data_IF_792847562902
#
_entry.id   IF_792847562902
#
_cell.length_a   1.000
_cell.length_b   1.000
_cell.length_c   1.000
_cell.angle_alpha   90.00
_cell.angle_beta   90.00
_cell.angle_gamma   90.00
#
_symmetry.space_group_name_H-M   'P 1'
#
loop_
_entity.id
_entity.type
_entity.pdbx_description
1 polymer ?
#
# COMPACT_ATOMS: atom_id res chain seq x y z
N UNK A 1 -13.50 -5.01 -29.20
CA UNK A 1 -13.74 -4.83 -27.83
C UNK A 1 -11.75 -5.01 -27.78
N UNK A 2 -11.07 -3.83 -27.50
CA UNK A 2 -9.89 -4.13 -26.75
C UNK A 2 -10.14 -5.02 -25.62
N UNK A 3 -9.14 -5.74 -25.14
CA UNK A 3 -8.81 -6.63 -24.28
C UNK A 3 -8.73 -5.46 -23.07
N UNK A 4 -9.22 -4.89 -22.03
CA UNK A 4 -8.95 -4.30 -20.96
C UNK A 4 -8.13 -5.00 -20.38
N UNK A 5 -6.48 -4.60 -19.64
CA UNK A 5 -5.78 -5.25 -18.97
C UNK A 5 -6.08 -4.91 -17.52
N UNK A 6 -5.51 -6.26 -17.29
CA UNK A 6 -5.64 -6.19 -15.65
C UNK A 6 -5.35 -4.84 -14.70
N UNK A 7 -6.19 -4.58 -14.10
CA UNK A 7 -5.76 -4.09 -12.44
C UNK A 7 -4.76 -4.28 -11.86
N UNK A 8 -3.75 -3.67 -11.57
CA UNK A 8 -2.37 -3.95 -10.87
C UNK A 8 -2.35 -3.43 -9.71
N UNK A 9 -2.48 -4.21 -8.45
CA UNK A 9 -2.43 -3.58 -7.00
C UNK A 9 -1.34 -3.76 -6.51
N UNK A 10 -0.75 -3.07 -5.81
CA UNK A 10 0.68 -3.13 -5.02
C UNK A 10 0.23 -3.31 -3.78
N UNK A 11 0.36 -4.21 -3.01
CA UNK A 11 0.58 -4.01 -1.37
C UNK A 11 2.26 -4.10 -0.89
N UNK A 12 2.54 -2.76 -0.15
CA UNK A 12 3.59 -2.49 0.44
C UNK A 12 3.45 -2.32 1.70
N UNK A 13 4.43 -2.69 2.40
CA UNK A 13 4.03 -2.77 3.92
C UNK A 13 4.64 -4.16 4.89
N UNK A 14 4.49 -3.89 6.43
CA UNK A 14 4.64 -5.24 7.09
C UNK A 14 5.44 -4.86 8.08
N UNK A 15 6.34 -5.96 8.52
CA UNK A 15 7.13 -5.42 9.50
C UNK A 15 8.68 -6.99 8.75
N UNK A 16 9.99 -6.96 9.90
CA UNK A 16 11.13 -7.63 9.22
C UNK A 16 10.87 -9.21 9.89
N UNK A 17 9.69 -8.89 10.33
CA UNK A 17 9.41 -10.83 10.85
C UNK A 17 8.22 -11.49 10.10
N UNK A 18 8.94 -12.47 9.79
CA UNK A 18 7.53 -12.85 8.61
C UNK A 18 6.76 -13.67 9.08
N UNK A 19 5.38 -13.30 8.45
CA UNK A 19 4.18 -13.44 9.05
C UNK A 19 3.47 -13.16 9.87
N UNK A 20 4.25 -11.41 10.03
CA UNK A 20 3.49 -10.53 10.88
C UNK A 20 2.24 -9.86 10.90
N UNK A 21 1.41 -10.11 12.16
CA UNK A 21 0.20 -8.96 12.12
C UNK A 21 -0.21 -7.88 10.74
N UNK A 22 0.91 -7.16 10.74
CA UNK A 22 1.03 -6.45 10.05
C UNK A 22 0.61 -6.71 8.35
N UNK A 23 1.55 -7.92 7.72
CA UNK A 23 1.93 -8.11 6.83
C UNK A 23 0.15 -9.28 6.37
N UNK A 24 0.10 -10.45 7.65
CA UNK A 24 -1.61 -11.12 7.29
C UNK A 24 -2.77 -9.92 6.91
N UNK A 25 -2.52 -8.47 8.06
CA UNK A 25 -3.87 -7.33 7.61
C UNK A 25 -3.93 -7.10 6.16
N UNK A 26 -2.40 -7.06 5.50
CA UNK A 26 -1.71 -6.94 3.83
C UNK A 26 -2.45 -8.24 3.03
N UNK A 27 -2.15 -8.99 3.67
CA UNK A 27 -2.71 -10.64 2.76
C UNK A 27 -4.34 -10.20 2.41
N UNK A 28 -4.91 -9.77 3.54
CA UNK A 28 -6.79 -9.97 3.83
C UNK A 28 -7.46 -8.51 2.48
N UNK A 29 -6.35 -7.40 2.71
CA UNK A 29 -6.65 -6.14 1.62
C UNK A 29 -6.58 -6.96 0.49
N UNK A 30 -5.15 -7.59 0.22
CA UNK A 30 -4.72 -7.55 -1.47
C UNK A 30 -5.92 -8.89 -1.65
N UNK A 31 -6.95 -9.90 -1.29
CA UNK A 31 -7.57 -10.62 -1.23
C UNK A 31 -8.71 -9.82 -1.57
N UNK A 32 -8.98 -8.80 -1.00
CA UNK A 32 -10.18 -8.01 -1.63
C UNK A 32 -10.31 -7.33 -3.01
N UNK A 33 -8.86 -6.81 -3.17
CA UNK A 33 -8.42 -6.23 -4.68
C UNK A 33 -8.45 -7.54 -5.73
N UNK A 34 -8.13 -8.60 -5.19
CA UNK A 34 -7.92 -10.02 -5.98
C UNK A 34 -9.57 -10.04 -6.17
N UNK A 35 -10.61 -10.12 -5.68
CA UNK A 35 -12.01 -10.60 -5.45
C UNK A 35 -12.58 -9.33 -6.80
N UNK A 36 -11.82 -8.40 -6.51
CA UNK A 36 -12.72 -7.15 -7.46
C UNK A 36 -11.96 -7.14 -8.99
N UNK A 37 -11.22 -8.16 -9.15
CA UNK A 37 -10.55 -8.64 -10.60
C UNK A 37 -9.17 -7.79 -10.62
N UNK A 38 -7.97 -7.85 -9.63
CA UNK A 38 -7.37 -6.86 -9.78
C UNK A 38 -5.91 -8.36 -10.13
N UNK A 39 -4.72 -8.42 -10.57
CA UNK A 39 -3.66 -9.10 -10.20
C UNK A 39 -2.91 -8.28 -9.21
N UNK A 40 -2.15 -8.50 -8.13
CA UNK A 40 -1.64 -8.36 -6.58
C UNK A 40 -0.15 -8.74 -7.00
N UNK A 41 0.31 -7.99 -6.51
CA UNK A 41 1.83 -8.29 -5.57
C UNK A 41 1.78 -7.57 -4.20
N UNK A 42 3.00 -8.33 -3.78
CA UNK A 42 3.58 -7.78 -2.39
C UNK A 42 4.92 -7.94 -2.07
N UNK A 43 5.52 -6.20 -1.52
CA UNK A 43 7.05 -6.19 -1.51
C UNK A 43 6.68 -5.81 0.25
N UNK A 44 7.17 -7.03 1.09
CA UNK A 44 6.99 -6.97 2.13
C UNK A 44 8.47 -7.78 2.85
N UNK A 45 8.38 -7.45 4.47
CA UNK A 45 9.51 -8.18 4.92
C UNK A 45 11.04 -7.81 4.49
N UNK A 46 12.22 -9.05 4.22
CA UNK A 46 13.38 -8.34 3.79
C UNK A 46 13.22 -7.93 2.64
N UNK A 47 12.45 -7.63 1.51
CA UNK A 47 12.23 -7.18 0.22
C UNK A 47 12.05 -5.73 0.42
N UNK A 48 12.00 -5.02 1.82
CA UNK A 48 11.60 -3.26 2.41
C UNK A 48 12.87 -3.27 2.75
N UNK A 49 14.70 -4.32 3.53
CA UNK A 49 15.31 -4.10 4.07
C UNK A 49 16.33 -3.52 3.14
N UNK A 50 15.98 -1.47 2.60
CA UNK A 50 16.60 -0.88 1.74
C UNK A 50 17.70 0.20 2.37
N UNK A 51 18.88 0.54 1.79
CA UNK A 51 19.15 1.39 2.28
C UNK A 51 18.65 2.49 2.57
N UNK A 52 19.03 3.67 3.62
CA UNK A 52 18.23 5.01 3.69
C UNK A 52 18.13 5.32 2.24
N UNK A 53 17.28 5.98 2.03
CA UNK A 53 17.09 6.46 1.13
C UNK A 53 17.88 8.00 1.07
N UNK A 54 18.82 8.63 -0.01
CA UNK A 54 19.50 9.88 -0.06
C UNK A 54 18.89 10.27 -1.08
N UNK A 55 18.54 11.48 -1.76
CA UNK A 55 18.34 12.53 -2.76
C UNK A 55 19.65 12.31 -3.66
N UNK A 56 20.51 12.29 -2.55
CA UNK A 56 21.79 13.21 -3.59
C UNK A 56 22.80 11.50 -4.45
N UNK A 57 22.23 10.57 -4.05
CA UNK A 57 23.09 8.76 -3.99
C UNK A 57 21.84 8.39 -5.44
N UNK A 58 22.27 8.44 -6.26
CA UNK A 58 21.51 7.88 -7.78
C UNK A 58 21.54 6.23 -7.78
N UNK A 59 22.92 5.43 -7.49
CA UNK A 59 23.15 4.32 -7.37
C UNK A 59 22.11 3.44 -6.14
N UNK A 60 21.01 2.76 -7.07
CA UNK A 60 19.66 2.38 -6.80
C UNK A 60 20.14 0.77 -5.96
N UNK A 61 20.14 -0.02 -4.80
CA UNK A 61 20.36 -1.00 -5.22
C UNK A 61 18.45 -1.94 -5.73
N UNK A 62 19.50 -3.25 -6.75
CA UNK A 62 18.97 -3.92 -6.96
C UNK A 62 16.55 -4.03 -6.22
N UNK A 63 17.14 -4.38 -5.39
CA UNK A 63 15.55 -4.38 -4.45
C UNK A 63 15.30 -2.72 -4.46
N UNK A 64 15.64 -2.10 -4.45
CA UNK A 64 15.37 -0.25 -4.16
C UNK A 64 14.94 -0.07 -6.14
N UNK A 65 15.68 -0.30 -6.90
CA UNK A 65 14.86 -0.14 -8.01
C UNK A 65 13.35 -1.36 -8.63
N UNK A 66 13.58 -2.26 -7.94
CA UNK A 66 12.29 -3.30 -7.80
C UNK A 66 10.97 -2.35 -7.24
N UNK A 67 11.60 -1.94 -5.89
CA UNK A 67 10.22 -1.26 -5.44
C UNK A 67 9.41 0.21 -5.95
N UNK A 68 10.51 0.09 -6.77
CA UNK A 68 10.11 2.09 -7.26
C UNK A 68 9.36 1.53 -8.88
N UNK A 69 9.88 0.50 -9.20
CA UNK A 69 9.55 -0.09 -10.80
C UNK A 69 8.14 -0.78 -10.45
N UNK A 70 7.80 -1.40 -9.31
CA UNK A 70 6.70 -1.73 -8.69
C UNK A 70 5.32 -0.76 -8.57
N UNK A 71 6.33 0.49 -7.79
CA UNK A 71 4.95 1.55 -7.74
C UNK A 71 5.00 2.14 -8.83
N UNK A 72 6.00 2.00 -10.11
CA UNK A 72 5.41 2.86 -11.31
C UNK A 72 4.57 2.15 -12.28
N UNK A 73 4.15 0.88 -12.01
CA UNK A 73 3.62 0.05 -12.85
C UNK A 73 2.26 -0.13 -11.86
N UNK A 74 1.88 -0.03 -10.80
CA UNK A 74 0.85 -0.14 -9.89
C UNK A 74 -0.17 1.07 -10.80
N UNK A 75 -1.57 0.51 -10.78
CA UNK A 75 -2.62 1.20 -10.67
C UNK A 75 -3.33 1.56 -9.72
N UNK A 76 -2.69 0.67 -8.39
CA UNK A 76 -2.97 0.97 -6.89
C UNK A 76 -2.55 0.59 -6.08
N UNK A 77 -2.50 1.02 -4.95
CA UNK A 77 -1.50 0.55 -3.73
C UNK A 77 -2.07 0.02 -2.84
N UNK A 78 -1.77 -0.81 -1.56
CA UNK A 78 -2.29 -0.72 -0.16
C UNK A 78 -1.03 -0.37 0.46
N UNK A 79 -0.81 0.01 1.32
CA UNK A 79 0.05 0.29 2.14
C UNK A 79 -0.60 0.37 3.76
N UNK A 80 0.32 -0.80 4.04
CA UNK A 80 0.46 -1.57 5.74
C UNK A 80 1.53 -0.81 6.38
N UNK A 81 1.48 -0.26 7.74
CA UNK A 81 2.37 -0.73 8.57
C UNK A 81 2.12 -0.59 10.04
N UNK A 82 2.76 -1.49 10.21
CA UNK A 82 2.84 -1.79 12.22
C UNK A 82 3.13 0.07 12.62
N UNK A 83 2.38 0.01 13.78
CA UNK A 83 2.59 1.33 14.48
C UNK A 83 3.22 0.96 15.90
N UNK A 84 4.80 1.93 15.44
CA UNK A 84 5.66 1.98 16.75
C UNK A 84 5.60 3.62 17.40
N UNK A 85 5.42 3.61 18.41
CA UNK A 85 5.56 4.75 19.05
C UNK A 85 4.82 5.52 18.57
N UNK A 86 3.72 5.27 18.04
CA UNK A 86 2.79 6.67 17.50
C UNK A 86 2.91 6.64 16.63
N UNK A 87 3.81 6.33 15.65
CA UNK A 87 4.43 6.43 14.45
C UNK A 87 4.78 5.31 13.07
N UNK A 88 4.42 5.64 11.96
CA UNK A 88 4.72 4.13 10.71
C UNK A 88 5.90 3.96 11.25
N UNK A 89 6.18 2.85 11.17
CA UNK A 89 7.55 1.75 10.86
C UNK A 89 8.38 2.98 10.30
N UNK A 90 9.71 3.20 10.91
CA UNK A 90 10.89 3.58 9.92
C UNK A 90 10.93 2.95 8.28
N UNK A 91 10.49 1.34 8.44
CA UNK A 91 11.08 0.03 7.21
C UNK A 91 9.75 0.82 6.47
N UNK A 92 8.54 1.22 6.58
CA UNK A 92 7.52 1.69 5.63
C UNK A 92 7.96 3.08 5.16
N UNK A 93 8.54 3.66 6.36
CA UNK A 93 8.69 4.85 5.99
C UNK A 93 9.75 5.52 4.55
N UNK A 94 10.80 4.74 5.24
CA UNK A 94 12.20 4.58 3.96
C UNK A 94 11.91 4.06 2.74
N UNK A 95 10.90 3.38 2.52
CA UNK A 95 10.33 2.79 1.56
C UNK A 95 8.96 3.62 0.56
N UNK A 96 8.51 4.14 1.32
CA UNK A 96 7.45 5.69 1.14
C UNK A 96 8.89 6.65 0.11
N UNK A 97 9.47 6.96 1.06
CA UNK A 97 10.87 7.71 0.50
C UNK A 97 11.56 7.66 -0.73
N UNK A 98 11.51 6.48 -1.27
CA UNK A 98 11.82 5.84 -2.81
C UNK A 98 10.99 6.06 -3.65
N UNK A 99 9.70 6.78 -2.94
CA UNK A 99 8.69 7.27 -4.00
C UNK A 99 8.97 8.64 -5.02
N UNK A 100 10.04 9.12 -4.36
CA UNK A 100 10.55 10.44 -4.62
C UNK A 100 11.76 10.44 -5.86
N UNK A 101 11.85 9.09 -6.18
CA UNK A 101 12.77 8.73 -7.48
C UNK A 101 11.75 8.99 -9.04
N UNK A 102 10.39 8.74 -9.02
CA UNK A 102 9.32 8.95 -9.38
C UNK A 102 9.03 10.32 -9.94
N UNK A 103 9.87 11.46 -9.29
CA UNK A 103 8.91 12.81 -9.15
C UNK A 103 8.84 13.25 -10.82
N UNK A 104 9.54 13.07 -11.95
CA UNK A 104 9.83 13.64 -13.13
C UNK A 104 9.28 12.51 -14.31
N UNK A 105 8.35 11.12 -13.69
CA UNK A 105 7.78 10.05 -14.53
C UNK A 105 6.60 10.79 -15.00
N UNK A 106 6.12 10.45 -16.22
CA UNK A 106 5.00 10.61 -16.55
C UNK A 106 3.31 11.02 -15.66
N UNK A 107 3.81 9.85 -14.81
CA UNK A 107 2.61 9.62 -13.31
C UNK A 107 3.50 10.04 -12.27
N UNK A 108 3.83 11.02 -12.01
CA UNK A 108 4.79 11.60 -10.71
C UNK A 108 4.16 10.90 -9.43
N UNK A 109 5.42 10.47 -8.71
CA UNK A 109 4.50 9.59 -7.28
C UNK A 109 3.59 8.89 -7.49
N UNK A 110 2.64 9.37 -6.74
CA UNK A 110 1.30 7.98 -6.26
C UNK A 110 -0.06 9.00 -7.47
N UNK A 111 0.49 9.73 -8.48
CA UNK A 111 -0.38 10.45 -9.20
C UNK A 111 -1.69 9.29 -9.75
N UNK A 112 -2.73 9.34 -9.71
CA UNK A 112 -3.33 9.32 -10.30
C UNK A 112 -4.04 7.40 -10.10
N UNK A 113 -3.60 7.54 -8.68
CA UNK A 113 -3.73 6.00 -8.06
C UNK A 113 -4.67 5.92 -6.48
N UNK A 114 -5.23 5.01 -6.19
CA UNK A 114 -5.82 4.93 -5.12
C UNK A 114 -4.84 4.76 -4.23
N UNK A 115 -4.85 4.97 -2.98
CA UNK A 115 -3.88 4.33 -1.57
C UNK A 115 -4.92 4.16 -0.90
N UNK A 116 -4.87 3.14 -0.67
CA UNK A 116 -5.57 1.79 0.60
C UNK A 116 -4.58 2.19 1.82
N UNK A 117 -4.70 2.68 3.01
CA UNK A 117 -4.11 2.55 3.93
C UNK A 117 -4.51 1.95 5.33
N UNK A 118 -3.71 1.39 5.88
CA UNK A 118 -3.80 0.13 6.93
C UNK A 118 -2.56 0.26 7.98
N UNK A 119 -3.11 0.72 8.91
CA UNK A 119 -2.23 0.89 10.75
C UNK A 119 -2.78 -0.56 11.49
N UNK A 120 -1.22 -1.14 12.35
CA UNK A 120 -1.73 -2.13 12.69
C UNK A 120 -0.49 -2.21 14.21
N UNK A 121 -1.29 -1.80 15.23
CA UNK A 121 -0.69 -1.79 16.28
C UNK A 121 -1.68 -2.01 17.89
N UNK A 122 -0.52 -2.20 18.39
CA UNK A 122 -0.70 -2.93 19.99
C UNK A 122 -1.47 -1.78 20.87
N UNK A 123 -2.60 -1.41 20.32
CA UNK A 123 -4.21 0.03 21.13
C UNK A 123 -4.29 0.82 20.54
N UNK A 124 -5.15 1.44 20.70
CA UNK A 124 -6.05 2.23 19.76
C UNK A 124 -5.42 3.57 19.34
N UNK A 125 -4.64 4.48 20.47
CA UNK A 125 -4.02 5.19 20.26
C UNK A 125 -2.92 5.68 19.17
N UNK A 126 -1.99 4.46 19.04
CA UNK A 126 -0.99 3.92 18.27
C UNK A 126 -1.77 4.10 16.92
N UNK A 127 -2.60 2.68 17.02
CA UNK A 127 -3.51 2.60 15.31
C UNK A 127 -3.83 3.67 14.84
N UNK A 128 -4.75 4.16 15.45
CA UNK A 128 -5.57 5.60 14.73
C UNK A 128 -4.15 6.87 14.32
N UNK A 129 -3.33 6.95 15.00
CA UNK A 129 -2.30 8.07 14.78
C UNK A 129 -1.36 7.58 13.75
N UNK A 130 -0.76 6.41 13.93
CA UNK A 130 -0.41 5.90 12.70
C UNK A 130 -1.07 5.85 11.54
N UNK A 131 -2.26 5.69 11.58
CA UNK A 131 -3.49 5.97 9.65
C UNK A 131 -3.54 6.86 9.47
N UNK A 132 -3.88 8.12 10.62
CA UNK A 132 -3.41 9.90 10.27
C UNK A 132 -2.20 9.88 9.25
N UNK A 133 -1.08 9.61 9.92
CA UNK A 133 0.31 9.89 9.58
C UNK A 133 0.32 9.23 7.93
N UNK A 134 -0.12 8.01 7.73
CA UNK A 134 -0.03 7.38 6.30
C UNK A 134 -0.72 7.70 5.51
N UNK A 135 -2.06 8.85 5.73
CA UNK A 135 -3.34 9.48 5.12
C UNK A 135 -2.32 10.61 4.71
N UNK A 136 -1.39 11.53 5.55
CA UNK A 136 -1.04 12.64 5.23
C UNK A 136 0.32 12.47 4.19
N UNK A 137 1.04 11.34 4.44
CA UNK A 137 2.17 11.02 3.40
C UNK A 137 2.04 10.64 2.18
N UNK A 138 0.44 10.03 1.90
CA UNK A 138 -0.04 9.58 0.84
C UNK A 138 -0.88 10.62 -0.61
N UNK A 139 -1.40 11.91 0.73
CA UNK A 139 -1.50 13.15 -0.10
C UNK A 139 -0.21 13.71 -0.67
N UNK A 140 0.41 13.81 0.12
CA UNK A 140 2.28 14.69 0.07
C UNK A 140 2.47 13.75 -1.15
N UNK A 141 1.97 12.40 -1.33
CA UNK A 141 2.63 11.79 -2.61
C UNK A 141 1.45 12.30 -3.84
N UNK A 142 0.41 12.76 -3.72
CA UNK A 142 -0.52 12.75 -4.95
C UNK A 142 -0.89 11.92 -4.44
N UNK A 143 -1.25 10.79 -4.06
CA UNK A 143 -1.85 9.87 -4.04
C UNK A 143 -3.37 9.84 -3.62
N UNK A 144 -4.55 9.21 -3.71
CA UNK A 144 -5.90 9.27 -3.68
C UNK A 144 -6.20 8.36 -2.72
N UNK A 145 -6.36 8.55 -1.06
CA UNK A 145 -6.77 7.65 -0.32
C UNK A 145 -7.87 7.12 -0.43
N UNK A 146 -8.24 6.21 -0.04
CA UNK A 146 -9.53 5.52 -0.18
C UNK A 146 -10.22 6.45 0.83
N UNK A 147 -11.56 6.38 0.91
CA UNK A 147 -12.50 6.83 2.30
C UNK A 147 -12.44 6.15 3.27
N UNK A 148 -12.68 4.87 3.08
CA UNK A 148 -12.12 4.10 4.26
C UNK A 148 -10.57 3.40 4.62
N UNK A 149 -10.08 3.83 6.19
CA UNK A 149 -8.99 3.27 5.76
C UNK A 149 -8.52 2.50 7.37
N UNK A 150 -7.95 1.48 7.45
CA UNK A 150 -8.06 0.33 8.68
C UNK A 150 -7.08 0.91 9.58
N UNK A 151 -7.68 1.41 10.62
CA UNK A 151 -7.17 1.11 12.30
C UNK A 151 -7.23 -0.49 12.95
N UNK A 152 -6.20 -0.71 12.91
CA UNK A 152 -6.35 -2.41 14.00
C UNK A 152 -5.33 -2.75 15.11
N UNK A 153 -6.45 -2.51 16.25
CA UNK A 153 -5.72 -3.03 17.87
C UNK A 153 -5.40 -4.27 17.78
N UNK A 154 -4.26 -5.04 17.79
CA UNK A 154 -4.10 -6.12 18.15
C UNK A 154 -3.50 -6.65 19.39
N UNK A 155 -4.43 -5.68 20.51
CA UNK A 155 -5.11 -6.03 21.93
C UNK A 155 -6.23 -6.82 21.41
N UNK A 156 -6.71 -6.49 20.61
CA UNK A 156 -8.59 -7.28 20.24
C UNK A 156 -8.81 -8.02 19.37
N UNK A 157 -7.75 -7.90 18.01
CA UNK A 157 -7.66 -8.53 16.90
C UNK A 157 -6.40 -9.08 16.68
N UNK A 158 -6.38 -10.65 16.06
CA UNK A 158 -5.31 -11.04 15.89
C UNK A 158 -6.03 -11.83 14.47
N UNK A 159 -5.30 -11.71 13.66
CA UNK A 159 -4.80 -12.59 12.31
C UNK A 159 -4.09 -13.99 12.07
N UNK A 160 -5.28 -15.19 11.65
CA UNK A 160 -4.47 -16.51 11.90
C UNK A 160 -3.53 -16.10 10.09
N UNK A 161 -3.03 -17.58 10.89
CA UNK A 161 -2.15 -17.87 8.74
C UNK A 161 -2.49 -18.29 7.83
N UNK A 162 -4.23 -18.60 8.15
CA UNK A 162 -4.76 -19.15 6.96
C UNK A 162 -5.42 -17.59 6.31
N UNK A 163 -4.98 -16.80 6.65
CA UNK A 163 -5.68 -15.50 6.51
C UNK A 163 -6.99 -14.80 6.36
N UNK A 164 -7.12 -15.42 8.25
CA UNK A 164 -8.64 -14.73 8.59
C UNK A 164 -8.33 -14.13 9.83
N UNK A 165 -9.34 -12.94 10.13
CA UNK A 165 -9.03 -12.67 11.62
C UNK A 165 -9.94 -12.92 12.73
N UNK A 166 -9.90 -12.08 13.62
CA UNK A 166 -10.54 -13.12 14.62
C UNK A 166 -12.41 -12.33 14.81
N UNK A 167 -12.05 -11.53 14.29
CA UNK A 167 -12.98 -10.16 14.51
C UNK A 167 -13.50 -10.48 12.60
N UNK A 168 -14.53 -11.17 12.27
CA UNK A 168 -15.06 -10.64 11.09
C UNK A 168 -15.31 -9.40 10.42
N UNK A 169 -15.94 -8.89 11.29
CA UNK A 169 -16.41 -6.89 10.69
C UNK A 169 -14.59 -6.09 10.13
N UNK A 170 -13.56 -6.62 10.87
CA UNK A 170 -12.41 -6.21 10.53
C UNK A 170 -11.87 -6.91 9.34
N UNK A 171 -12.16 -8.85 9.08
CA UNK A 171 -11.77 -8.50 7.87
C UNK A 171 -12.57 -7.68 6.98
N UNK A 172 -13.98 -8.20 7.28
CA UNK A 172 -14.68 -7.08 6.14
C UNK A 172 -13.79 -6.28 5.43
N UNK A 173 -13.57 -4.77 6.82
CA UNK A 173 -13.05 -3.75 6.45
C UNK A 173 -11.83 -3.88 5.30
N UNK A 174 -11.07 -4.76 5.38
CA UNK A 174 -9.80 -4.71 5.24
C UNK A 174 -10.02 -5.48 3.99
N UNK A 175 -10.61 -6.19 3.37
CA UNK A 175 -11.25 -6.65 1.97
C UNK A 175 -11.74 -5.70 1.16
N UNK A 176 -12.42 -4.61 1.74
CA UNK A 176 -13.85 -3.50 1.38
C UNK A 176 -12.81 -2.15 0.57
N UNK A 177 -11.22 -2.11 2.09
CA UNK A 177 -9.74 -1.35 1.32
C UNK A 177 -9.90 -1.72 0.30
N UNK A 178 -9.52 -2.70 0.04
CA UNK A 178 -8.64 -3.25 -1.54
C UNK A 178 -9.36 -3.34 -2.41
N UNK A 179 -10.69 -3.78 -2.06
CA UNK A 179 -11.64 -3.52 -3.01
C UNK A 179 -11.75 -2.51 -3.66
N UNK A 180 -12.03 -1.23 -3.02
CA UNK A 180 -12.16 0.43 -3.57
C UNK A 180 -10.71 1.00 -4.01
N UNK A 181 -9.47 0.34 -3.91
CA UNK A 181 -8.41 0.38 -4.55
C UNK A 181 -8.74 -0.41 -5.89
N UNK A 182 -8.54 -1.38 -5.88
CA UNK A 182 -8.99 -1.94 -7.34
C UNK A 182 -10.34 -1.21 -8.77
N UNK A 183 -11.51 -1.10 -7.33
CA UNK A 183 -12.55 -0.44 -8.30
C UNK A 183 -12.07 0.83 -8.86
N UNK A 184 -11.14 2.06 -8.12
CA UNK A 184 -10.55 3.31 -8.56
C UNK A 184 -9.72 3.24 -9.57
N UNK A 185 -9.11 1.61 -9.89
CA UNK A 185 -8.00 1.64 -10.67
C UNK A 185 -9.27 1.23 -12.09
N UNK A 186 -9.68 0.87 -12.02
CA UNK A 186 -11.03 0.14 -13.01
C UNK A 186 -11.68 1.26 -13.78
N UNK A 187 -12.11 2.39 -12.80
CA UNK A 187 -12.70 3.41 -13.07
C UNK A 187 -11.69 4.51 -13.76
N UNK A 188 -10.45 4.59 -13.24
CA UNK A 188 -9.59 5.37 -14.19
C UNK A 188 -8.69 4.94 -15.59
N UNK A 189 -8.82 3.69 -15.26
CA UNK A 189 -8.20 2.96 -16.73
C UNK A 189 -9.89 3.29 -17.51
N UNK A 190 -11.31 3.02 -17.37
CA UNK A 190 -12.16 3.25 -18.23
C UNK A 190 -12.40 4.78 -18.48
N UNK A 191 -11.59 6.05 -17.41
CA UNK A 191 -11.30 7.25 -18.12
C UNK A 191 -10.64 7.84 -19.03
N UNK A 192 -9.44 6.18 -19.15
CA UNK A 192 -8.80 7.16 -20.03
C UNK A 192 -7.18 7.32 -19.22
N UNK A 193 -7.04 7.70 -17.83
CA UNK A 193 -5.61 8.67 -17.13
C UNK A 193 -4.66 7.33 -17.62
N UNK A 194 -4.51 6.36 -18.31
CA UNK A 194 -3.31 5.47 -18.22
C UNK A 194 -2.70 6.25 -19.42
N UNK A 195 -3.16 6.81 -20.34
CA UNK A 195 -2.54 7.23 -21.54
C UNK A 195 -1.23 8.50 -20.81
N UNK A 196 -0.45 8.40 -21.84
CA UNK A 196 0.18 9.46 -20.98
C UNK A 196 -0.04 10.65 -22.09
N UNK A 197 -0.22 12.10 -21.48
CA UNK A 197 -0.81 13.15 -21.92
C UNK A 197 -0.12 12.98 -22.80
N UNK A 198 -0.68 13.74 -23.92
CA UNK A 198 0.08 13.57 -25.24
C UNK A 198 0.11 14.95 -25.70
N UNK A 199 1.46 14.99 -25.33
CA UNK A 199 1.70 16.84 -25.42
C UNK A 199 2.34 17.02 -27.15
#
# INVERSE_FOLDING_TARGET
>A
MTATRAIRVLGLGGSLRDGSQSERALRIALAGAEEAGASTTAITGEALRLPFYDAGDSDRTERASRLVEAVRQADGILVVSPGYHGALSGLVKNALDYVEDLRHDARPYLHGRAVGLISVAHGWQAAVTTLNQLRTIAHALRGWPTPLGGAVNTAEVKFDEAGGASEQKVENTLRLIGRQVAEFGHAQLAAGFDRPAQG
#
